data_IF_150072627083
#
_entry.id   IF_150072627083
#
_cell.length_a   1.000
_cell.length_b   1.000
_cell.length_c   1.000
_cell.angle_alpha   90.00
_cell.angle_beta   90.00
_cell.angle_gamma   90.00
#
_symmetry.space_group_name_H-M   'P 1'
#
loop_
_entity.id
_entity.type
_entity.pdbx_description
1 polymer ?
#
# COMPACT_ATOMS: atom_id res chain seq x y z
N UNK A 1 -36.30 -22.18 -80.10
CA UNK A 1 -35.00 -23.33 -80.89
C UNK A 1 -33.38 -22.55 -80.57
N UNK A 2 -33.15 -23.86 -80.07
CA UNK A 2 -31.31 -23.79 -80.19
C UNK A 2 -30.87 -23.80 -78.74
N UNK A 3 -30.16 -23.99 -78.36
CA UNK A 3 -29.05 -25.22 -77.88
C UNK A 3 -28.37 -24.59 -76.91
N UNK A 4 -27.86 -24.85 -75.89
CA UNK A 4 -27.61 -26.07 -75.03
C UNK A 4 -25.93 -26.28 -75.60
N UNK A 5 -25.29 -25.74 -74.58
CA UNK A 5 -23.70 -26.29 -74.53
C UNK A 5 -22.87 -26.44 -72.56
N UNK A 6 -23.29 -27.57 -72.72
CA UNK A 6 -22.98 -28.19 -71.29
C UNK A 6 -21.18 -27.64 -71.02
N UNK A 7 -20.53 -27.11 -70.08
CA UNK A 7 -19.07 -27.36 -69.62
C UNK A 7 -19.18 -28.40 -68.45
N UNK A 8 -18.79 -29.64 -68.40
CA UNK A 8 -18.62 -30.37 -67.61
C UNK A 8 -17.34 -30.02 -67.03
N UNK A 9 -17.08 -30.19 -65.83
CA UNK A 9 -15.92 -30.71 -64.53
C UNK A 9 -14.68 -30.00 -64.98
N UNK A 10 -13.91 -29.84 -63.92
CA UNK A 10 -12.74 -30.42 -63.50
C UNK A 10 -12.77 -29.61 -61.84
N UNK A 11 -12.98 -30.47 -61.02
CA UNK A 11 -13.01 -30.33 -60.09
C UNK A 11 -11.94 -30.55 -59.50
N UNK A 12 -10.58 -29.44 -59.14
CA UNK A 12 -9.72 -30.01 -58.82
C UNK A 12 -9.92 -29.57 -57.13
N UNK A 13 -9.79 -30.50 -56.18
CA UNK A 13 -9.67 -31.00 -54.81
C UNK A 13 -8.41 -30.03 -54.26
N UNK A 14 -8.61 -28.91 -53.83
CA UNK A 14 -7.84 -27.66 -53.13
C UNK A 14 -7.75 -28.22 -51.60
N UNK A 15 -7.23 -29.59 -50.67
CA UNK A 15 -6.85 -29.62 -49.44
C UNK A 15 -6.41 -28.05 -49.34
N UNK A 16 -6.72 -27.74 -47.82
CA UNK A 16 -6.56 -26.49 -46.86
C UNK A 16 -5.39 -27.44 -46.20
N UNK A 17 -4.11 -26.87 -46.63
CA UNK A 17 -2.92 -26.81 -45.80
C UNK A 17 -3.25 -25.70 -45.09
N UNK A 18 -3.88 -26.71 -43.12
CA UNK A 18 -3.95 -25.92 -42.38
C UNK A 18 -2.24 -25.43 -41.65
N UNK A 19 -1.68 -24.79 -42.49
CA UNK A 19 -0.36 -24.57 -41.66
C UNK A 19 -0.71 -23.47 -40.43
N UNK A 20 -0.90 -23.99 -39.38
CA UNK A 20 -0.87 -23.50 -37.36
C UNK A 20 0.13 -22.53 -37.79
N UNK A 21 -0.11 -21.58 -37.33
CA UNK A 21 1.49 -20.81 -37.05
C UNK A 21 2.39 -20.96 -36.37
N UNK A 22 3.36 -21.06 -36.68
CA UNK A 22 4.40 -21.67 -35.20
C UNK A 22 4.45 -21.00 -34.24
N UNK A 23 4.07 -21.30 -33.09
CA UNK A 23 3.44 -20.91 -31.52
C UNK A 23 5.14 -20.26 -31.22
N UNK A 24 4.72 -19.04 -31.33
CA UNK A 24 5.87 -18.13 -30.95
C UNK A 24 6.06 -18.70 -29.84
N UNK A 25 6.63 -19.43 -28.95
CA UNK A 25 7.00 -19.22 -27.42
C UNK A 25 7.36 -18.24 -26.88
N UNK A 26 6.67 -17.13 -26.76
CA UNK A 26 6.93 -15.88 -25.96
C UNK A 26 7.92 -16.57 -25.06
N UNK A 27 9.15 -17.12 -25.01
CA UNK A 27 9.86 -16.63 -23.64
C UNK A 27 9.93 -15.55 -22.99
N UNK A 28 9.46 -14.99 -22.21
CA UNK A 28 8.92 -14.22 -20.99
C UNK A 28 10.01 -14.75 -20.27
N UNK A 29 11.50 -14.40 -20.46
CA UNK A 29 12.35 -14.30 -19.01
C UNK A 29 11.41 -13.75 -18.03
N UNK A 30 11.05 -14.28 -16.53
CA UNK A 30 10.79 -13.06 -15.72
C UNK A 30 11.71 -12.51 -15.40
N UNK A 31 10.90 -11.29 -16.12
CA UNK A 31 12.19 -10.13 -15.59
C UNK A 31 12.78 -9.91 -14.27
N UNK A 32 13.58 -9.97 -13.64
CA UNK A 32 14.16 -9.52 -12.13
C UNK A 32 13.44 -8.57 -12.16
N UNK A 33 12.87 -7.99 -10.65
CA UNK A 33 12.78 -6.43 -10.63
C UNK A 33 13.82 -5.57 -10.85
N UNK A 34 13.70 -4.64 -11.16
CA UNK A 34 14.82 -3.63 -11.50
C UNK A 34 14.50 -2.90 -10.35
N UNK A 35 15.34 -2.06 -9.77
CA UNK A 35 15.63 -1.45 -8.66
C UNK A 35 16.16 -0.06 -9.28
N UNK A 36 15.28 1.08 -8.83
CA UNK A 36 15.81 2.33 -8.41
C UNK A 36 16.16 3.54 -8.00
N UNK A 37 16.21 4.36 -7.97
CA UNK A 37 16.84 5.20 -6.99
C UNK A 37 16.05 6.53 -7.37
N UNK A 38 15.36 7.59 -6.71
CA UNK A 38 15.13 8.95 -6.53
C UNK A 38 15.87 9.91 -6.70
N UNK A 39 16.19 10.97 -7.11
CA UNK A 39 16.55 12.30 -7.34
C UNK A 39 16.21 12.58 -5.31
N UNK A 40 17.22 13.05 -5.16
CA UNK A 40 17.21 13.67 -3.62
C UNK A 40 15.93 14.86 -3.57
N UNK A 41 15.07 14.85 -2.58
CA UNK A 41 14.04 15.84 -2.42
C UNK A 41 13.84 16.24 -1.14
N UNK A 42 13.22 17.63 -0.68
CA UNK A 42 12.91 17.62 0.77
C UNK A 42 12.57 16.66 1.23
N UNK A 43 13.08 16.56 2.85
CA UNK A 43 12.41 15.53 3.63
C UNK A 43 11.00 15.66 3.99
N UNK A 44 9.55 15.11 3.76
CA UNK A 44 8.73 15.46 4.46
C UNK A 44 8.39 14.90 5.63
N UNK A 45 9.63 14.97 6.18
CA UNK A 45 8.87 14.44 7.97
C UNK A 45 10.08 14.81 9.05
N UNK A 46 11.51 15.56 8.17
CA UNK A 46 12.27 15.81 9.02
C UNK A 46 12.71 17.71 8.33
N UNK A 47 12.29 18.59 8.95
CA UNK A 47 13.16 19.64 8.63
C UNK A 47 14.16 19.85 8.07
N UNK A 48 14.57 20.32 7.01
CA UNK A 48 15.97 20.85 6.51
C UNK A 48 16.91 19.66 6.33
N UNK A 49 16.08 18.23 5.63
CA UNK A 49 16.65 17.45 5.48
C UNK A 49 16.24 17.05 3.67
N UNK A 50 16.88 15.93 3.02
CA UNK A 50 16.72 15.61 2.07
C UNK A 50 16.22 14.08 2.34
N UNK A 51 14.81 13.81 1.39
CA UNK A 51 14.54 12.44 1.14
C UNK A 51 15.24 11.95 -0.17
N UNK A 52 15.30 10.69 -0.34
CA UNK A 52 15.75 9.85 -1.41
C UNK A 52 15.42 8.26 -1.28
N UNK A 53 14.54 7.76 -2.38
CA UNK A 53 13.55 6.71 -2.10
C UNK A 53 14.51 5.24 -3.02
N UNK A 54 14.45 4.13 -2.44
CA UNK A 54 14.88 3.20 -3.32
C UNK A 54 13.54 2.33 -3.99
N UNK A 55 13.42 2.38 -5.02
CA UNK A 55 11.88 1.35 -5.15
C UNK A 55 11.68 0.84 -6.22
N UNK A 56 11.11 0.37 -6.71
CA UNK A 56 11.09 -0.63 -8.15
C UNK A 56 9.45 -1.08 -8.13
N UNK A 57 9.17 -1.25 -9.55
CA UNK A 57 7.57 -1.49 -9.99
C UNK A 57 7.04 -2.37 -9.44
N UNK A 58 5.79 -2.54 -9.23
CA UNK A 58 4.65 -3.36 -9.28
C UNK A 58 3.84 -4.16 -10.55
N UNK A 59 4.56 -4.81 -11.44
CA UNK A 59 3.73 -4.80 -12.36
C UNK A 59 3.68 -6.90 -12.72
N UNK A 60 2.74 -7.25 -14.08
CA UNK A 60 2.74 -9.04 -13.87
C UNK A 60 2.06 -9.48 -13.09
N UNK A 61 2.19 -10.69 -13.19
CA UNK A 61 1.29 -11.75 -12.20
C UNK A 61 2.63 -12.30 -11.43
N UNK A 62 3.40 -11.58 -10.97
CA UNK A 62 4.87 -11.81 -10.05
C UNK A 62 4.27 -10.54 -9.04
N UNK A 63 3.46 -9.33 -8.99
CA UNK A 63 2.99 -8.43 -8.23
C UNK A 63 2.91 -8.73 -6.96
N UNK A 64 2.00 -9.10 -6.90
CA UNK A 64 1.42 -10.02 -5.59
C UNK A 64 2.46 -10.24 -4.55
N UNK A 65 3.51 -11.73 -5.27
CA UNK A 65 4.25 -12.18 -4.65
C UNK A 65 5.88 -11.21 -4.11
N UNK A 66 6.20 -10.17 -4.71
CA UNK A 66 7.42 -9.32 -4.49
C UNK A 66 6.76 -8.22 -3.51
N UNK A 67 5.11 -7.71 -3.61
CA UNK A 67 4.73 -7.08 -2.42
C UNK A 67 4.85 -7.70 -1.04
N UNK A 68 4.40 -9.18 -1.02
CA UNK A 68 4.44 -9.68 0.12
C UNK A 68 6.04 -9.75 0.12
N UNK A 69 7.32 -10.10 -0.39
CA UNK A 69 8.35 -10.60 0.22
C UNK A 69 9.29 -9.24 0.32
N UNK A 70 9.15 -7.85 -0.24
CA UNK A 70 9.45 -6.95 0.24
C UNK A 70 8.83 -6.28 0.90
N UNK A 71 7.30 -6.11 1.50
CA UNK A 71 6.75 -5.48 2.47
C UNK A 71 7.09 -6.55 4.16
N UNK A 72 8.22 -7.34 4.31
CA UNK A 72 8.80 -7.96 4.90
C UNK A 72 9.89 -7.57 5.31
N UNK A 73 10.29 -6.95 4.41
CA UNK A 73 12.14 -6.09 4.01
C UNK A 73 11.99 -4.82 4.48
N UNK A 74 10.84 -4.19 4.88
CA UNK A 74 10.61 -2.79 5.32
C UNK A 74 10.10 -2.04 3.87
N UNK A 75 10.15 -2.81 2.90
CA UNK A 75 9.49 -1.54 1.84
C UNK A 75 7.61 -1.41 1.90
N UNK A 76 7.30 -0.08 1.28
CA UNK A 76 5.87 0.10 1.15
C UNK A 76 5.40 0.26 0.23
N UNK A 77 4.10 0.07 -0.23
CA UNK A 77 3.54 0.49 -1.14
C UNK A 77 3.00 1.68 -1.30
N UNK A 78 3.14 2.16 -2.92
CA UNK A 78 2.27 3.53 -3.24
C UNK A 78 1.76 3.18 -4.39
N UNK A 79 0.44 3.03 -5.00
CA UNK A 79 0.13 3.14 -6.09
C UNK A 79 0.60 1.43 -6.99
N UNK A 80 1.34 1.54 -8.08
CA UNK A 80 2.03 0.44 -8.41
C UNK A 80 3.40 0.27 -8.33
N UNK A 81 4.32 1.16 -7.08
CA UNK A 81 5.38 1.10 -7.07
C UNK A 81 5.83 0.73 -5.19
N UNK A 82 6.85 -0.17 -5.23
CA UNK A 82 6.94 -0.46 -3.30
C UNK A 82 8.41 0.16 -3.83
N UNK A 83 8.58 0.88 -2.41
CA UNK A 83 10.03 1.67 -2.08
C UNK A 83 10.31 1.78 -0.74
N UNK A 84 11.37 2.10 -0.26
CA UNK A 84 11.90 2.36 0.97
C UNK A 84 12.74 3.68 1.05
N UNK A 85 12.72 4.77 1.92
CA UNK A 85 13.77 5.43 2.36
C UNK A 85 14.64 4.88 2.12
N UNK A 86 16.11 5.72 1.51
CA UNK A 86 17.55 5.43 1.43
C UNK A 86 18.52 6.69 1.41
N UNK A 87 17.65 7.30 2.27
CA UNK A 87 18.95 8.60 2.50
C UNK A 87 19.94 8.64 2.25
N UNK A 88 20.60 9.49 2.32
CA UNK A 88 23.11 9.62 2.39
C UNK A 88 23.59 9.76 3.74
N UNK A 89 22.21 10.41 4.09
CA UNK A 89 23.04 11.02 5.49
C UNK A 89 21.73 10.95 7.23
N UNK A 90 20.82 9.77 7.00
CA UNK A 90 19.43 9.71 7.95
C UNK A 90 19.18 8.41 7.16
N UNK A 91 19.00 7.74 8.32
CA UNK A 91 18.40 6.08 8.95
C UNK A 91 16.88 6.45 9.31
N UNK A 92 15.97 7.09 9.88
CA UNK A 92 15.32 7.93 11.07
C UNK A 92 14.04 6.84 10.26
N UNK A 93 13.60 6.41 9.22
CA UNK A 93 12.58 6.17 8.64
C UNK A 93 12.26 4.59 8.72
N UNK A 94 12.05 3.96 9.85
CA UNK A 94 11.87 2.60 10.30
C UNK A 94 10.17 2.09 9.89
N UNK A 95 10.74 1.21 8.80
CA UNK A 95 9.14 0.25 8.73
C UNK A 95 8.88 -0.18 10.15
N UNK A 96 7.43 -0.07 10.28
CA UNK A 96 6.98 -0.46 11.79
C UNK A 96 5.59 -0.86 11.37
N UNK A 97 4.77 -1.77 12.42
CA UNK A 97 4.24 -2.91 12.22
C UNK A 97 3.36 -3.50 13.61
N UNK A 98 2.58 -4.20 13.87
CA UNK A 98 1.88 -4.52 15.43
C UNK A 98 2.07 -5.91 14.94
N UNK A 99 1.96 -6.57 16.02
CA UNK A 99 2.21 -7.76 16.30
C UNK A 99 0.63 -8.31 16.78
N UNK A 100 -0.21 -8.62 16.35
CA UNK A 100 -1.73 -8.75 16.62
C UNK A 100 -2.03 -9.25 17.66
N UNK A 101 -1.05 -10.61 18.27
CA UNK A 101 -1.66 -11.81 19.36
C UNK A 101 -1.05 -11.05 20.41
N UNK A 102 -0.21 -10.12 20.39
CA UNK A 102 0.58 -9.72 21.70
C UNK A 102 -0.25 -7.98 21.70
N UNK A 103 -0.67 -7.88 20.91
CA UNK A 103 -1.28 -6.40 20.69
C UNK A 103 -2.58 -6.30 22.05
N UNK A 104 -2.05 -5.13 23.43
CA UNK A 104 -3.60 -5.03 24.30
C UNK A 104 -3.57 -3.26 23.77
N UNK A 105 -4.72 -3.31 23.61
CA UNK A 105 -5.15 -1.82 23.61
C UNK A 105 -4.84 -0.94 25.04
N UNK A 106 -4.23 -0.25 25.28
CA UNK A 106 -4.24 1.01 26.64
C UNK A 106 -5.71 1.25 26.94
N UNK A 107 -5.65 1.93 28.35
CA UNK A 107 -7.01 2.39 28.51
C UNK A 107 -7.88 3.68 27.59
N UNK A 108 -6.75 4.60 26.97
CA UNK A 108 -6.92 5.65 26.11
C UNK A 108 -7.58 4.90 24.63
N UNK A 109 -7.14 3.82 24.60
CA UNK A 109 -7.22 3.24 22.80
C UNK A 109 -8.48 2.62 22.89
N UNK A 110 -8.82 1.75 24.61
CA UNK A 110 -10.25 1.29 24.57
C UNK A 110 -11.01 2.66 25.06
N UNK A 111 -10.86 3.91 25.11
CA UNK A 111 -12.27 5.18 25.29
C UNK A 111 -12.72 5.06 23.91
N UNK A 112 -11.17 4.83 22.93
CA UNK A 112 -11.36 5.38 21.70
C UNK A 112 -12.09 4.39 20.65
N UNK A 113 -11.74 3.28 20.78
CA UNK A 113 -12.99 2.12 20.69
C UNK A 113 -14.31 2.06 20.88
N UNK A 114 -14.70 2.26 22.07
CA UNK A 114 -15.78 2.72 23.10
C UNK A 114 -16.68 3.86 22.20
N UNK A 115 -15.68 5.30 21.65
CA UNK A 115 -16.77 5.97 21.06
C UNK A 115 -16.80 6.15 19.78
N UNK A 116 -16.41 5.12 19.43
CA UNK A 116 -16.76 4.59 17.69
C UNK A 116 -16.91 3.88 17.35
N UNK A 117 -17.68 2.74 18.21
CA UNK A 117 -18.19 1.85 18.86
C UNK A 117 -20.04 1.63 17.45
N UNK A 118 -20.47 2.86 17.25
CA UNK A 118 -21.07 3.05 16.16
C UNK A 118 -21.18 3.20 14.59
N UNK A 119 -19.40 2.94 14.79
CA UNK A 119 -19.65 2.93 13.13
C UNK A 119 -19.43 1.51 12.58
N UNK A 120 -20.17 1.63 11.53
CA UNK A 120 -19.82 -0.01 10.66
C UNK A 120 -19.40 -0.10 9.00
N UNK A 121 -18.66 -0.67 8.86
CA UNK A 121 -17.14 -0.92 8.09
C UNK A 121 -17.82 -1.81 7.41
N UNK A 122 -17.70 -1.68 5.82
CA UNK A 122 -17.90 -2.33 5.33
C UNK A 122 -16.32 -2.42 3.98
N UNK A 123 -16.22 -3.59 3.86
CA UNK A 123 -14.59 -3.72 2.69
C UNK A 123 -15.12 -4.20 1.69
N UNK A 124 -15.04 -3.52 0.49
CA UNK A 124 -14.73 -3.61 -0.79
C UNK A 124 -13.84 -3.92 -1.78
N UNK A 125 -13.77 -4.45 -2.93
CA UNK A 125 -12.88 -4.00 -4.27
C UNK A 125 -12.61 -2.75 -4.10
N UNK A 126 -11.02 -2.69 -4.45
CA UNK A 126 -10.61 -1.09 -4.68
C UNK A 126 -11.63 -0.49 -5.79
N UNK A 127 -12.50 0.50 -5.50
CA UNK A 127 -13.35 1.39 -6.45
C UNK A 127 -13.33 2.63 -5.53
N UNK A 128 -13.36 3.89 -6.66
CA UNK A 128 -13.32 4.94 -6.23
C UNK A 128 -14.83 5.37 -6.58
N UNK A 129 -15.35 6.58 -5.42
CA UNK A 129 -16.45 7.36 -5.50
C UNK A 129 -16.96 8.30 -5.24
N UNK A 130 -17.49 9.13 -6.01
CA UNK A 130 -17.31 10.86 -5.26
C UNK A 130 -17.47 11.26 -4.08
N UNK A 131 -18.73 10.21 -3.47
CA UNK A 131 -17.94 10.51 -2.47
C UNK A 131 -17.07 10.83 -1.10
N UNK A 132 -16.13 9.68 -1.59
CA UNK A 132 -15.02 9.41 -1.25
C UNK A 132 -13.98 10.52 -1.42
N UNK A 133 -14.06 10.57 -2.69
CA UNK A 133 -13.23 11.76 -3.46
C UNK A 133 -13.50 13.17 -2.45
N UNK A 134 -15.02 13.75 -2.15
CA UNK A 134 -15.40 14.75 -1.24
C UNK A 134 -15.00 14.65 -0.18
N UNK A 135 -14.41 13.58 0.34
CA UNK A 135 -14.09 13.50 1.88
C UNK A 135 -12.97 13.64 1.79
N UNK A 136 -11.99 12.96 0.33
CA UNK A 136 -10.36 12.77 0.61
C UNK A 136 -10.19 14.38 0.89
N UNK A 137 -10.90 15.12 -0.11
CA UNK A 137 -10.43 16.57 -0.38
C UNK A 137 -10.12 17.27 1.28
N UNK A 138 -11.63 17.31 1.58
CA UNK A 138 -12.06 17.52 3.13
C UNK A 138 -10.99 17.40 4.11
N UNK A 139 -10.46 16.38 4.03
CA UNK A 139 -8.89 15.71 5.31
C UNK A 139 -7.80 16.32 4.29
N UNK A 140 -7.76 16.61 3.12
CA UNK A 140 -6.71 17.02 2.47
C UNK A 140 -6.53 18.67 2.88
N UNK A 141 -7.73 19.38 2.62
CA UNK A 141 -7.49 20.76 3.08
C UNK A 141 -7.19 21.34 4.71
N UNK A 142 -7.83 20.14 5.32
CA UNK A 142 -8.03 20.36 6.63
C UNK A 142 -6.53 19.38 7.42
N UNK A 143 -5.63 18.75 6.89
CA UNK A 143 -4.59 18.01 7.70
C UNK A 143 -3.44 18.64 6.72
N UNK A 144 -3.59 18.37 5.16
CA UNK A 144 -2.52 18.90 4.15
C UNK A 144 -2.35 19.03 3.12
N UNK A 145 -2.58 20.58 3.12
CA UNK A 145 -2.93 21.77 2.72
C UNK A 145 -2.10 22.25 1.41
N UNK A 146 -0.71 21.66 2.34
CA UNK A 146 0.66 21.83 1.50
C UNK A 146 1.20 20.55 1.10
N UNK A 147 0.76 20.06 1.51
CA UNK A 147 1.01 18.12 0.84
C UNK A 147 1.06 18.02 -0.59
N UNK A 148 1.98 16.74 -1.06
CA UNK A 148 2.29 16.61 -2.36
C UNK A 148 1.04 15.93 -2.84
N UNK A 149 0.20 15.71 -2.29
CA UNK A 149 -1.79 15.46 -2.70
C UNK A 149 -2.41 16.36 -3.23
N UNK A 150 -2.40 17.69 -2.32
CA UNK A 150 -3.18 18.78 -2.01
C UNK A 150 -3.98 18.81 -3.11
N UNK A 151 -3.35 18.97 -4.67
CA UNK A 151 -3.82 19.18 -5.81
C UNK A 151 -4.13 18.00 -6.65
N UNK A 152 -4.01 16.74 -6.13
CA UNK A 152 -4.88 15.47 -6.74
C UNK A 152 -6.44 15.60 -7.03
N UNK A 153 -6.10 15.63 -8.64
CA UNK A 153 -7.99 15.53 -9.11
C UNK A 153 -9.13 14.42 -8.77
N UNK A 154 -9.90 14.27 -9.22
CA UNK A 154 -10.98 13.11 -9.44
C UNK A 154 -10.06 11.63 -10.24
N UNK A 155 -9.51 12.32 -11.43
CA UNK A 155 -8.73 11.06 -12.15
C UNK A 155 -7.83 10.40 -11.46
N UNK A 156 -6.73 11.73 -10.69
CA UNK A 156 -5.79 10.97 -10.23
C UNK A 156 -5.96 10.23 -8.88
N UNK A 157 -7.05 10.51 -7.92
CA UNK A 157 -7.86 9.82 -7.07
C UNK A 157 -8.46 8.94 -7.21
N UNK A 158 -9.03 8.52 -8.60
CA UNK A 158 -9.78 7.27 -8.94
C UNK A 158 -8.21 6.25 -9.36
N UNK A 159 -7.51 6.79 -9.95
CA UNK A 159 -6.10 5.94 -10.39
C UNK A 159 -5.14 5.32 -8.77
N UNK A 160 -5.36 6.41 -7.90
CA UNK A 160 -4.62 6.04 -6.26
C UNK A 160 -5.64 4.73 -5.73
N UNK A 161 -6.73 4.82 -6.05
CA UNK A 161 -7.72 3.72 -5.46
C UNK A 161 -7.85 2.59 -6.18
N UNK A 162 -8.16 2.62 -7.56
CA UNK A 162 -8.36 1.55 -8.39
C UNK A 162 -7.05 0.80 -9.38
N UNK A 163 -5.69 1.25 -9.75
CA UNK A 163 -4.90 0.98 -10.01
C UNK A 163 -3.93 0.13 -8.90
N UNK A 164 -4.25 -1.06 -8.97
CA UNK A 164 -3.56 -1.90 -7.50
C UNK A 164 -3.63 -2.85 -8.32
N UNK A 165 -2.02 -3.55 -8.56
CA UNK A 165 -1.52 -5.11 -9.11
C UNK A 165 -1.48 -5.90 -7.88
N UNK A 166 -2.02 -5.89 -7.06
CA UNK A 166 -2.07 -6.85 -5.59
C UNK A 166 -3.37 -6.52 -5.17
N UNK A 167 -3.43 -7.59 -4.09
CA UNK A 167 -4.80 -7.71 -3.54
C UNK A 167 -5.18 -6.55 -2.14
N UNK A 168 -6.16 -5.63 -3.07
CA UNK A 168 -6.20 -4.30 -2.15
C UNK A 168 -8.14 -4.42 -1.54
N UNK A 169 -8.50 -3.65 -0.71
CA UNK A 169 -9.55 -3.16 -0.23
C UNK A 169 -9.53 -1.97 0.39
N UNK A 170 -10.59 -1.85 0.06
CA UNK A 170 -11.07 -0.37 0.43
C UNK A 170 -12.28 -0.79 1.53
N UNK A 171 -12.09 -0.25 2.88
CA UNK A 171 -12.38 -0.05 3.41
C UNK A 171 -13.58 1.03 4.23
N UNK A 172 -14.44 1.49 4.29
CA UNK A 172 -15.45 2.54 4.30
C UNK A 172 -15.94 1.60 5.80
N UNK A 173 -15.94 3.25 6.56
CA UNK A 173 -16.25 3.35 8.23
C UNK A 173 -17.89 4.41 7.71
N UNK A 174 -19.25 3.95 8.37
CA UNK A 174 -20.00 4.70 8.09
C UNK A 174 -20.59 4.87 9.31
N UNK A 175 -21.69 6.25 9.56
CA UNK A 175 -22.31 6.18 11.07
C UNK A 175 -23.39 5.65 10.98
N UNK A 176 -23.11 3.99 11.98
CA UNK A 176 -24.04 3.69 12.37
C UNK A 176 -25.31 3.77 13.22
N UNK A 177 -25.39 5.08 13.71
CA UNK A 177 -26.49 5.53 14.29
C UNK A 177 -28.07 5.97 13.42
N UNK A 178 -27.95 6.88 12.15
CA UNK A 178 -28.24 6.79 11.34
C UNK A 178 -29.59 5.49 10.53
N UNK A 179 -30.23 5.01 10.75
CA UNK A 179 -31.26 4.43 11.00
C UNK A 179 -32.35 4.09 9.97
N UNK A 180 -32.32 5.49 9.00
CA UNK A 180 -32.89 5.39 7.81
C UNK A 180 -32.51 6.27 6.96
N UNK A 181 -32.37 6.06 5.33
CA UNK A 181 -31.44 6.92 5.00
C UNK A 181 -30.17 6.58 4.37
N UNK A 182 -28.95 7.13 3.45
CA UNK A 182 -27.76 6.88 3.61
C UNK A 182 -26.89 7.12 4.38
N UNK A 183 -26.60 5.78 4.91
CA UNK A 183 -25.16 6.54 6.15
C UNK A 183 -24.15 7.69 5.75
N UNK A 184 -23.73 8.48 6.04
CA UNK A 184 -22.54 8.82 6.09
C UNK A 184 -21.00 8.65 5.96
N UNK A 185 -20.90 8.83 5.16
CA UNK A 185 -19.35 8.34 5.25
C UNK A 185 -18.44 8.88 5.99
N UNK A 186 -17.26 7.96 7.30
CA UNK A 186 -16.92 8.84 8.06
C UNK A 186 -15.27 8.44 7.83
N UNK A 187 -14.80 7.64 7.25
CA UNK A 187 -13.39 7.19 7.18
C UNK A 187 -13.16 6.41 6.24
N UNK A 188 -12.35 6.06 5.37
CA UNK A 188 -11.91 5.13 4.22
C UNK A 188 -10.33 4.64 4.40
N UNK A 189 -10.18 3.24 4.40
CA UNK A 189 -8.55 3.06 4.63
C UNK A 189 -8.51 2.18 3.04
N UNK A 190 -7.70 2.46 2.43
CA UNK A 190 -6.76 1.83 1.68
C UNK A 190 -5.77 0.44 1.90
N UNK A 191 -6.48 -0.35 1.98
CA UNK A 191 -5.10 -1.61 2.88
C UNK A 191 -5.30 -2.91 1.68
N UNK A 192 -4.06 -2.93 1.42
CA UNK A 192 -3.41 -4.60 0.77
C UNK A 192 -3.55 -5.14 2.56
N UNK A 193 -3.79 -6.49 1.57
CA UNK A 193 -3.87 -7.77 2.39
C UNK A 193 -2.74 -8.76 1.90
N UNK A 194 -2.05 -9.04 2.79
CA UNK A 194 -0.21 -9.37 2.78
C UNK A 194 -1.15 -10.93 3.20
N UNK A 195 0.36 -12.07 2.97
CA UNK A 195 -0.26 -13.70 3.15
C UNK A 195 0.14 -13.47 4.79
N UNK A 196 0.92 -12.38 5.28
CA UNK A 196 1.14 -11.92 6.85
C UNK A 196 0.84 -11.14 7.84
N UNK A 197 -0.23 -10.77 7.05
CA UNK A 197 -0.99 -9.02 7.53
C UNK A 197 -1.76 -8.70 6.12
N UNK A 198 -2.16 -7.31 7.40
CA UNK A 198 -2.65 -6.46 6.31
C UNK A 198 -1.80 -5.19 6.53
N UNK A 199 -1.81 -4.66 5.52
CA UNK A 199 -0.90 -3.15 4.70
C UNK A 199 -1.65 -1.69 4.93
N UNK A 200 -1.99 -0.89 5.70
CA UNK A 200 -2.76 0.12 5.81
C UNK A 200 -1.83 1.06 4.54
N UNK A 201 -1.73 1.10 3.41
CA UNK A 201 -1.32 2.14 2.70
C UNK A 201 -1.93 3.20 2.90
N UNK A 202 -3.09 3.79 3.02
CA UNK A 202 -3.55 5.13 3.18
C UNK A 202 -4.60 5.41 3.55
N UNK A 203 -5.21 6.21 4.61
CA UNK A 203 -6.16 6.45 5.09
C UNK A 203 -6.43 8.26 4.92
N UNK A 204 -8.08 8.22 5.27
CA UNK A 204 -8.53 10.08 5.38
C UNK A 204 -9.72 9.68 5.93
N UNK A 205 -10.25 10.89 6.94
CA UNK A 205 -11.55 10.45 7.71
C UNK A 205 -11.93 11.79 7.39
N UNK A 206 -13.05 11.88 7.98
CA UNK A 206 -13.85 13.31 8.35
C UNK A 206 -13.06 14.65 9.45
N UNK A 207 -12.86 14.96 9.08
CA UNK A 207 -11.75 16.24 9.50
C UNK A 207 -12.57 17.17 10.57
N UNK A 208 -14.30 17.28 10.84
CA UNK A 208 -14.65 17.93 11.87
C UNK A 208 -14.88 16.45 13.14
N UNK A 209 -14.90 15.60 13.13
CA UNK A 209 -14.89 14.61 13.98
C UNK A 209 -13.15 14.63 14.76
N UNK A 210 -12.86 15.90 15.26
CA UNK A 210 -12.05 15.86 15.78
C UNK A 210 -11.51 15.03 17.14
N UNK A 211 -12.47 15.47 17.85
CA UNK A 211 -12.39 14.14 19.14
C UNK A 211 -13.11 12.90 19.11
N UNK A 212 -13.17 12.36 17.88
CA UNK A 212 -13.31 11.12 17.65
C UNK A 212 -11.84 10.10 17.66
N UNK A 213 -11.18 10.95 17.52
CA UNK A 213 -9.56 10.06 17.54
C UNK A 213 -9.28 8.89 16.09
N UNK A 214 -10.32 9.85 14.92
CA UNK A 214 -10.40 8.47 14.60
C UNK A 214 -8.70 7.82 13.27
N UNK A 215 -8.29 8.79 13.41
CA UNK A 215 -7.05 8.08 13.06
C UNK A 215 -6.74 6.46 14.18
N UNK A 216 -6.39 6.74 15.17
CA UNK A 216 -5.88 6.04 16.31
C UNK A 216 -7.57 4.95 15.97
N UNK A 217 -8.59 5.11 15.76
CA UNK A 217 -9.70 4.09 15.43
C UNK A 217 -9.38 2.80 14.59
N UNK A 218 -9.02 3.91 13.74
CA UNK A 218 -8.91 2.75 12.14
C UNK A 218 -7.93 1.77 12.12
N UNK A 219 -6.48 2.26 13.03
CA UNK A 219 -5.44 1.30 13.06
C UNK A 219 -6.15 -0.11 14.03
N UNK A 220 -7.18 0.49 14.98
CA UNK A 220 -7.11 -0.43 16.51
C UNK A 220 -7.98 -1.53 15.47
N UNK A 221 -8.90 -0.90 15.04
CA UNK A 221 -9.99 -1.83 14.10
C UNK A 221 -9.01 -2.46 12.84
N UNK A 222 -8.26 -2.19 12.34
CA UNK A 222 -7.41 -3.30 11.38
C UNK A 222 -6.54 -4.06 12.19
N UNK A 223 -5.71 -3.93 13.54
CA UNK A 223 -5.59 -4.82 14.63
C UNK A 223 -7.22 -6.08 14.85
N UNK A 224 -7.67 -5.85 14.84
CA UNK A 224 -9.22 -6.45 15.04
C UNK A 224 -9.77 -7.20 13.79
N UNK A 225 -9.44 -6.72 12.64
CA UNK A 225 -9.65 -7.40 11.31
C UNK A 225 -8.58 -8.45 11.33
N UNK A 226 -7.15 -7.92 11.56
CA UNK A 226 -5.77 -8.66 11.53
C UNK A 226 -6.47 -10.31 12.06
N UNK A 227 -6.82 -9.68 13.52
CA UNK A 227 -6.67 -11.09 14.76
C UNK A 227 -8.22 -11.61 13.72
N UNK A 228 -8.91 -11.65 13.77
CA UNK A 228 -10.37 -12.03 12.62
C UNK A 228 -9.78 -13.33 11.52
N UNK A 229 -8.93 -12.48 10.73
CA UNK A 229 -8.41 -13.25 9.74
C UNK A 229 -7.38 -13.94 10.09
N UNK A 230 -6.79 -13.93 11.52
CA UNK A 230 -5.90 -15.10 11.91
C UNK A 230 -4.52 -14.87 11.43
N UNK A 231 -4.32 -13.18 11.07
CA UNK A 231 -3.00 -12.98 10.16
C UNK A 231 -2.55 -11.88 11.79
N UNK A 232 -0.79 -12.32 12.08
CA UNK A 232 0.07 -11.90 12.91
C UNK A 232 0.12 -10.66 12.41
N UNK A 233 -0.32 -9.38 11.34
CA UNK A 233 0.59 -8.55 11.41
C UNK A 233 -0.34 -7.40 10.75
N UNK A 234 -0.62 -5.68 11.41
CA UNK A 234 -0.67 -4.85 10.80
C UNK A 234 0.75 -4.45 10.49
N UNK A 235 0.59 -4.40 9.29
CA UNK A 235 1.81 -2.79 9.09
C UNK A 235 1.24 -1.82 8.59
N UNK A 236 2.03 -0.29 9.29
CA UNK A 236 1.19 0.77 9.06
C UNK A 236 2.68 1.71 8.79
N UNK A 237 3.36 1.33 7.61
CA UNK A 237 4.32 2.39 7.10
C UNK A 237 5.22 2.29 8.09
N UNK A 238 5.91 3.87 7.48
CA UNK A 238 7.14 4.10 8.45
C UNK A 238 6.99 4.86 9.66
N UNK A 239 7.74 4.29 11.11
CA UNK A 239 7.67 5.16 11.98
C UNK A 239 8.71 6.16 11.95
N UNK A 240 8.82 7.17 12.26
CA UNK A 240 10.06 8.67 12.28
C UNK A 240 9.92 9.30 13.72
N UNK A 241 11.24 9.21 14.13
CA UNK A 241 11.48 9.43 15.73
C UNK A 241 11.60 10.65 15.19
N UNK A 242 10.87 11.66 16.16
CA UNK A 242 10.84 13.32 16.27
C UNK A 242 10.17 13.81 15.01
N UNK A 243 9.66 12.80 14.22
CA UNK A 243 8.29 13.73 13.39
C UNK A 243 7.04 13.75 14.02
N UNK A 244 6.71 15.18 13.99
CA UNK A 244 5.10 15.55 14.22
C UNK A 244 4.32 14.35 13.67
N UNK A 245 4.14 14.05 12.18
CA UNK A 245 3.67 13.19 11.46
C UNK A 245 3.81 12.18 11.77
N UNK A 246 4.23 11.47 12.53
CA UNK A 246 4.69 10.14 12.29
C UNK A 246 5.40 9.31 13.71
N UNK A 247 5.44 10.37 14.78
CA UNK A 247 6.24 9.76 15.67
C UNK A 247 4.80 8.64 16.70
N UNK A 248 3.77 9.36 16.89
CA UNK A 248 2.52 8.92 17.32
C UNK A 248 2.58 6.84 17.22
N UNK A 249 2.70 6.38 16.60
CA UNK A 249 2.77 4.88 16.16
C UNK A 249 3.89 4.32 17.02
N UNK A 250 4.86 4.88 18.12
CA UNK A 250 5.67 4.80 19.35
C UNK A 250 4.18 4.46 19.80
N UNK A 251 3.34 4.65 20.17
CA UNK A 251 2.21 4.64 21.31
C UNK A 251 1.08 3.46 21.27
N UNK A 252 1.79 2.61 20.43
CA UNK A 252 1.09 1.24 20.31
C UNK A 252 1.85 0.03 20.91
N UNK A 253 1.13 -0.48 21.71
CA UNK A 253 1.95 -1.97 22.35
C UNK A 253 2.16 -2.75 21.15
N UNK A 254 2.91 -3.55 21.19
CA UNK A 254 3.70 -5.06 20.14
C UNK A 254 3.96 -3.84 19.17
N UNK A 255 4.83 -3.02 18.95
CA UNK A 255 5.34 -2.02 17.82
C UNK A 255 6.34 -2.76 17.80
N UNK A 256 6.90 -3.50 16.24
CA UNK A 256 8.24 -3.27 15.60
C UNK A 256 8.34 -3.01 14.84
N UNK A 257 9.82 -2.36 14.65
CA UNK A 257 10.32 -1.99 13.78
C UNK A 257 11.39 -2.67 12.99
N UNK A 258 11.57 -2.13 11.70
CA UNK A 258 12.44 -3.12 10.81
C UNK A 258 13.96 -2.58 10.73
N UNK A 259 14.82 -2.86 11.15
CA UNK A 259 15.96 -2.14 11.84
C UNK A 259 17.27 -2.99 11.31
N UNK A 260 18.62 -2.61 10.92
CA UNK A 260 19.72 -3.45 10.30
C UNK A 260 19.24 -5.36 9.75
N UNK A 261 18.06 -5.27 8.55
CA UNK A 261 16.91 -6.33 8.15
C UNK A 261 16.33 -7.38 8.78
N UNK A 262 16.42 -7.26 10.30
CA UNK A 262 15.27 -7.45 10.90
C UNK A 262 14.35 -7.14 11.67
N UNK A 263 13.03 -7.21 11.76
CA UNK A 263 11.66 -6.72 12.55
C UNK A 263 12.36 -7.22 14.03
N UNK A 264 12.26 -6.26 14.82
CA UNK A 264 12.55 -6.09 16.33
C UNK A 264 11.41 -5.30 16.85
N UNK A 265 11.13 -5.67 18.59
CA UNK A 265 10.62 -4.98 19.19
C UNK A 265 11.00 -3.06 18.65
N UNK A 266 10.17 -2.34 18.87
CA UNK A 266 10.48 -0.70 19.49
C UNK A 266 11.65 -0.66 20.42
N UNK A 267 11.25 -0.76 21.56
CA UNK A 267 12.36 -0.93 22.99
C UNK A 267 11.76 0.77 23.15
N UNK A 268 12.73 1.70 23.75
CA UNK A 268 12.79 3.04 23.74
C UNK A 268 12.48 3.52 22.72
N UNK A 269 11.91 4.33 22.53
CA UNK A 269 12.03 5.22 20.93
C UNK A 269 13.04 6.59 21.34
N UNK A 270 13.49 6.98 22.28
CA UNK A 270 14.02 7.28 22.36
C UNK A 270 15.92 7.05 21.81
N UNK A 271 15.98 5.49 21.80
CA UNK A 271 17.09 4.82 21.73
C UNK A 271 17.33 5.10 20.49
N UNK A 272 16.13 5.44 19.33
CA UNK A 272 16.34 5.97 17.61
C UNK A 272 16.68 6.79 17.10
N UNK A 273 17.86 7.40 16.98
CA UNK A 273 18.67 8.67 16.53
C UNK A 273 18.34 8.48 14.71
N UNK A 274 17.67 9.40 14.56
CA UNK A 274 17.56 9.73 12.85
C UNK A 274 18.97 9.86 12.08
N UNK A 275 19.87 10.41 12.71
CA UNK A 275 21.36 11.04 12.54
C UNK A 275 22.24 9.76 12.82
N UNK A 276 22.83 9.86 10.96
CA UNK A 276 23.60 8.19 10.52
C UNK A 276 24.79 9.33 9.77
N UNK A 277 26.05 8.74 10.22
CA UNK A 277 27.26 9.29 9.33
C UNK A 277 27.14 9.15 8.31
N UNK A 278 27.52 10.13 7.29
CA UNK A 278 27.32 9.11 5.95
C UNK A 278 28.21 7.73 5.39
N UNK A 279 29.15 7.69 6.22
CA UNK A 279 30.27 6.71 6.01
C UNK A 279 29.49 5.32 6.64
N UNK A 280 28.49 5.30 7.14
CA UNK A 280 27.62 4.24 7.62
C UNK A 280 26.37 3.58 7.11
N UNK A 281 26.19 5.12 6.18
CA UNK A 281 24.95 4.31 5.13
C UNK A 281 25.69 3.74 3.97
N UNK A 282 25.08 1.97 3.90
CA UNK A 282 25.65 1.10 2.83
C UNK A 282 25.51 1.83 1.04
N UNK A 283 26.27 1.71 0.33
CA UNK A 283 26.10 2.02 -0.92
C UNK A 283 25.25 1.26 -1.39
N UNK A 284 23.56 2.19 -2.97
CA UNK A 284 22.45 1.51 -2.87
C UNK A 284 22.78 0.26 -3.45
N UNK A 285 23.82 -0.29 -4.31
CA UNK A 285 24.12 -1.66 -4.78
C UNK A 285 24.27 -2.64 -3.89
N UNK A 286 25.29 -2.18 -2.59
CA UNK A 286 24.57 -2.84 -1.36
C UNK A 286 23.54 -3.33 -0.83
N UNK A 287 22.70 -2.16 -0.60
CA UNK A 287 21.58 -2.43 -0.22
C UNK A 287 20.67 -2.96 -0.82
N UNK A 288 20.64 -3.29 -2.17
CA UNK A 288 19.64 -3.95 -3.50
C UNK A 288 20.42 -5.73 -3.43
N UNK A 289 21.79 -5.83 -3.13
CA UNK A 289 21.80 -6.84 -3.24
C UNK A 289 21.52 -7.53 -2.33
N UNK A 290 21.30 -6.46 -1.20
CA UNK A 290 21.00 -7.58 0.92
C UNK A 290 19.24 -8.43 0.45
N UNK A 291 18.74 -7.51 -0.61
CA UNK A 291 17.12 -7.78 -1.01
C UNK A 291 16.70 -9.39 -1.58
N UNK A 292 15.88 -9.93 -0.51
CA UNK A 292 15.77 -11.01 -0.43
C UNK A 292 14.54 -11.43 -1.81
N UNK A 293 14.23 -11.62 -3.63
CA UNK A 293 13.59 -11.08 -4.38
C UNK A 293 12.82 -13.08 -4.10
N UNK A 294 11.37 -12.90 -4.34
CA UNK A 294 10.87 -14.29 -4.28
C UNK A 294 11.06 -15.19 -5.64
N UNK A 295 10.86 -16.54 -5.49
CA UNK A 295 10.64 -16.79 -6.86
C UNK A 295 9.89 -16.38 -7.52
N UNK A 296 10.05 -15.74 -8.75
CA UNK A 296 8.97 -15.79 -9.94
C UNK A 296 8.77 -16.24 -10.72
N UNK A 297 8.57 -17.74 -10.65
CA UNK A 297 8.53 -18.66 -11.47
C UNK A 297 7.06 -18.85 -11.33
#
# INVERSE_FOLDING_TARGET
MAEGARFDSLRTRLTPLTRQPPYLMRHSLPLAPQFYVTAPQPCPYLEGRSERKLFTALQGEGAEKLNNALSRQGFRRSQNVLYRPSCADCSACLSARIRVDDFEPTRTQRKVLNRNGHLRRTATSPWATEEQFALFRRYLDARHADGGMADMDIFEFAAMIEETPVKTRVIEYRDGRVETGPRPLTAVCLTDVLDDGVSMVYSFYDPDQIDSSLGTHLILDHVAIAKRAGLPYVYLGYWVPGSRKMGYKAKYAALEIFKGGVWQPIGDPEDHSGETHPLSVDPIAEQVARIQLPDMR
#
